data_IF_934093300705
#
_entry.id   IF_934093300705
#
_cell.length_a   1.000
_cell.length_b   1.000
_cell.length_c   1.000
_cell.angle_alpha   90.00
_cell.angle_beta   90.00
_cell.angle_gamma   90.00
#
_symmetry.space_group_name_H-M   'P 1'
#
loop_
_entity.id
_entity.type
_entity.pdbx_description
1 polymer ?
#
# COMPACT_ATOMS: atom_id res chain seq x y z
N UNK A 1 -13.02 -8.67 -13.22
CA UNK A 1 -13.17 -8.25 -12.03
C UNK A 1 -13.41 -7.18 -11.50
N UNK A 2 -14.39 -6.71 -10.77
CA UNK A 2 -14.74 -5.28 -10.67
C UNK A 2 -14.14 -4.05 -11.00
N UNK A 3 -12.80 -4.37 -10.43
CA UNK A 3 -11.77 -3.38 -10.66
C UNK A 3 -11.92 -2.96 -12.52
N UNK A 4 -12.35 -3.92 -13.17
CA UNK A 4 -12.29 -3.77 -14.76
C UNK A 4 -13.40 -2.80 -15.15
N UNK A 5 -14.00 -3.13 -14.11
CA UNK A 5 -15.88 -2.18 -14.57
C UNK A 5 -15.80 -0.19 -13.43
N UNK A 6 -15.10 -0.04 -13.24
CA UNK A 6 -15.11 0.81 -12.47
C UNK A 6 -14.78 1.96 -13.60
N UNK A 7 -16.25 2.84 -13.26
CA UNK A 7 -16.19 4.03 -14.55
C UNK A 7 -15.20 4.73 -14.55
N UNK A 8 -15.47 5.44 -15.52
CA UNK A 8 -14.14 6.17 -16.17
C UNK A 8 -14.40 7.69 -15.25
N UNK A 9 -13.42 8.20 -14.34
CA UNK A 9 -13.34 9.48 -13.59
C UNK A 9 -12.05 10.45 -13.43
N UNK A 10 -11.99 11.10 -13.54
CA UNK A 10 -10.64 12.21 -13.82
C UNK A 10 -9.85 11.64 -12.04
N UNK A 11 -8.85 11.35 -12.86
CA UNK A 11 -7.86 11.27 -11.25
C UNK A 11 -7.94 9.78 -10.63
N UNK A 12 -8.76 9.03 -11.49
CA UNK A 12 -8.93 7.64 -11.42
C UNK A 12 -8.61 6.82 -12.44
N UNK A 13 -7.58 5.56 -12.17
CA UNK A 13 -6.80 4.88 -13.25
C UNK A 13 -8.06 4.13 -13.37
N UNK A 14 -8.09 3.50 -14.43
CA UNK A 14 -9.05 2.37 -15.15
C UNK A 14 -8.25 1.41 -15.21
N UNK A 15 -8.13 -0.30 -14.98
CA UNK A 15 -7.89 -1.48 -15.10
C UNK A 15 -8.86 -2.11 -15.85
N UNK A 16 -8.33 -1.69 -17.76
CA UNK A 16 -9.11 -2.45 -18.61
C UNK A 16 -8.71 -4.31 -18.21
N UNK A 17 -7.80 -4.28 -17.91
CA UNK A 17 -6.96 -5.96 -17.80
C UNK A 17 -7.31 -6.16 -16.46
N UNK A 18 -7.95 -5.26 -15.34
CA UNK A 18 -7.98 -5.76 -13.90
C UNK A 18 -7.18 -6.47 -13.25
N UNK A 19 -6.57 -7.33 -12.91
CA UNK A 19 -5.53 -7.62 -11.93
C UNK A 19 -4.19 -8.28 -11.92
N UNK A 20 -4.00 -8.62 -14.25
CA UNK A 20 -3.76 -9.63 -14.45
C UNK A 20 -2.11 -8.87 -14.73
N UNK A 21 -1.40 -8.32 -13.50
CA UNK A 21 -0.35 -7.98 -14.47
C UNK A 21 0.91 -8.71 -14.26
N UNK A 22 2.01 -8.95 -15.52
CA UNK A 22 2.77 -9.76 -15.44
C UNK A 22 4.17 -9.45 -14.56
N UNK A 23 3.61 -7.83 -13.83
CA UNK A 23 5.29 -7.16 -12.79
C UNK A 23 3.71 -5.82 -12.70
N UNK A 24 3.99 -6.05 -11.49
CA UNK A 24 3.27 -4.76 -10.51
C UNK A 24 4.27 -4.15 -10.39
N UNK A 25 4.10 -2.43 -10.93
CA UNK A 25 5.16 -1.10 -10.64
C UNK A 25 4.17 -0.19 -9.67
N UNK A 26 5.17 0.69 -8.84
CA UNK A 26 4.90 1.46 -8.25
C UNK A 26 3.61 2.59 -9.05
N UNK A 27 3.50 2.42 -10.02
CA UNK A 27 2.64 3.47 -10.80
C UNK A 27 1.17 2.35 -11.35
N UNK A 28 1.11 1.00 -10.81
CA UNK A 28 0.03 0.66 -10.78
C UNK A 28 -0.61 0.44 -9.34
N UNK A 29 0.22 0.21 -8.23
CA UNK A 29 0.01 -0.14 -6.56
C UNK A 29 -0.84 1.35 -6.91
N UNK A 30 -0.56 2.54 -6.50
CA UNK A 30 -0.95 3.51 -6.21
C UNK A 30 -2.40 4.26 -6.48
N UNK A 31 -2.54 3.82 -7.95
CA UNK A 31 -4.14 3.29 -8.64
C UNK A 31 -4.77 2.43 -8.03
N UNK A 32 -3.92 1.69 -7.95
CA UNK A 32 -5.28 0.15 -7.17
C UNK A 32 -5.48 0.66 -6.14
N UNK A 33 -4.85 0.95 -5.15
CA UNK A 33 -5.25 1.37 -3.85
C UNK A 33 -6.65 2.24 -3.93
N UNK A 34 -6.85 3.11 -4.53
CA UNK A 34 -7.85 4.02 -4.57
C UNK A 34 -9.30 3.21 -5.75
N UNK A 35 -9.19 2.41 -6.40
CA UNK A 35 -10.37 1.27 -6.76
C UNK A 35 -10.41 0.03 -5.96
N UNK A 36 -9.52 -0.46 -5.15
CA UNK A 36 -9.89 -1.71 -4.38
C UNK A 36 -10.87 -2.18 -3.80
N UNK A 37 -11.06 -1.25 -2.80
CA UNK A 37 -12.00 -1.47 -1.76
C UNK A 37 -13.37 -1.62 -2.10
N UNK A 38 -14.00 -0.70 -2.71
CA UNK A 38 -14.89 -0.28 -3.63
C UNK A 38 -15.40 -1.93 -4.38
N UNK A 39 -14.15 -2.47 -4.76
CA UNK A 39 -14.31 -3.46 -5.46
C UNK A 39 -14.45 -5.07 -4.96
N UNK A 40 -14.49 -5.16 -3.76
CA UNK A 40 -14.04 -6.49 -2.66
C UNK A 40 -15.04 -6.14 -1.38
N UNK A 41 -16.10 -4.84 -1.28
CA UNK A 41 -16.49 -4.77 0.40
C UNK A 41 -17.96 -5.99 -0.11
N UNK A 42 -18.43 -5.99 -0.71
CA UNK A 42 -19.36 -7.69 -0.90
C UNK A 42 -18.68 -8.87 -1.34
N UNK A 43 -17.47 -9.22 -1.30
CA UNK A 43 -17.13 -10.46 -1.52
C UNK A 43 -15.99 -11.20 -0.41
N UNK A 44 -16.36 -10.20 0.64
CA UNK A 44 -15.23 -10.53 1.66
C UNK A 44 -15.93 -10.61 3.03
N UNK A 45 -15.61 -11.19 4.28
CA UNK A 45 -15.77 -10.84 5.21
C UNK A 45 -15.88 -9.26 6.07
N UNK A 46 -16.39 -8.74 6.49
CA UNK A 46 -16.92 -7.12 7.59
C UNK A 46 -15.34 -7.26 8.26
N UNK A 47 -15.02 -8.23 8.72
CA UNK A 47 -13.77 -8.00 9.50
C UNK A 47 -12.83 -7.93 8.55
N UNK A 48 -12.57 -8.68 7.61
CA UNK A 48 -11.65 -8.64 6.23
C UNK A 48 -11.31 -7.37 5.64
N UNK A 49 -13.03 -7.04 5.61
CA UNK A 49 -13.04 -5.33 4.62
C UNK A 49 -11.72 -4.51 5.70
N UNK A 50 -12.46 -4.42 6.94
CA UNK A 50 -11.87 -3.59 8.15
C UNK A 50 -10.58 -3.44 8.51
N UNK A 51 -9.77 -4.86 8.27
CA UNK A 51 -8.46 -5.13 8.24
C UNK A 51 -7.69 -4.31 6.81
N UNK A 52 -8.16 -4.53 6.13
CA UNK A 52 -7.74 -3.86 4.89
C UNK A 52 -7.88 -2.09 4.46
N UNK A 53 -8.84 -1.95 5.03
CA UNK A 53 -8.98 -0.25 5.55
C UNK A 53 -8.12 0.33 6.14
N UNK A 54 -8.23 -0.19 7.37
CA UNK A 54 -7.27 -0.15 8.53
C UNK A 54 -5.74 0.19 7.77
N UNK A 55 -5.19 -0.86 7.43
CA UNK A 55 -4.15 -1.18 6.21
C UNK A 55 -3.91 0.13 5.64
N UNK A 56 -4.54 -0.02 4.72
CA UNK A 56 -5.05 1.41 3.72
C UNK A 56 -4.52 2.86 3.88
N UNK A 57 -5.16 2.90 5.16
CA UNK A 57 -5.26 4.18 6.12
C UNK A 57 -3.95 4.48 6.84
N UNK A 58 -3.25 3.82 7.20
CA UNK A 58 -1.99 3.56 7.30
C UNK A 58 -1.22 4.24 6.51
N UNK A 59 -1.33 2.84 5.45
CA UNK A 59 -0.17 3.68 4.15
C UNK A 59 -0.26 5.04 3.89
N UNK A 60 -1.77 5.60 3.69
CA UNK A 60 -2.41 6.94 3.43
C UNK A 60 -1.37 7.68 3.91
N UNK A 61 -1.57 7.57 5.62
CA UNK A 61 -0.99 8.44 6.46
C UNK A 61 0.60 8.76 6.43
N UNK A 62 1.44 7.40 6.20
CA UNK A 62 2.89 7.40 6.10
C UNK A 62 3.16 8.35 4.65
N UNK A 63 2.65 7.91 3.27
CA UNK A 63 2.77 8.66 2.44
C UNK A 63 2.55 10.29 2.37
N UNK A 64 2.08 10.63 3.37
CA UNK A 64 1.88 12.23 3.48
C UNK A 64 3.27 13.00 3.22
N UNK A 65 3.90 13.96 2.40
CA UNK A 65 4.84 14.76 2.60
C UNK A 65 5.25 15.41 3.86
N UNK A 66 4.37 15.68 4.64
CA UNK A 66 4.60 16.14 6.13
C UNK A 66 3.29 15.64 7.19
N UNK A 67 4.30 15.32 8.45
CA UNK A 67 2.96 14.77 9.41
C UNK A 67 3.22 15.21 10.99
N UNK A 68 2.04 15.66 11.35
CA UNK A 68 2.33 15.90 12.94
C UNK A 68 1.49 15.30 13.77
N UNK A 69 1.91 15.95 15.15
CA UNK A 69 1.37 14.78 15.90
C UNK A 69 -0.24 14.30 15.62
N UNK A 70 -1.55 14.44 15.17
CA UNK A 70 -2.52 14.09 14.88
C UNK A 70 -2.40 13.55 13.86
N UNK A 71 -2.10 13.01 13.22
CA UNK A 71 -1.01 12.20 12.15
C UNK A 71 -0.38 10.74 12.52
N UNK A 72 0.32 11.26 13.80
CA UNK A 72 0.95 10.31 14.47
C UNK A 72 -0.18 9.11 15.53
N UNK A 73 -0.93 9.89 15.51
CA UNK A 73 -2.28 9.54 16.41
C UNK A 73 -3.05 8.72 15.29
N UNK A 74 -3.27 9.17 14.52
CA UNK A 74 -4.11 8.59 13.72
C UNK A 74 -3.30 7.38 13.34
N UNK A 75 -2.18 7.24 12.87
CA UNK A 75 -0.89 6.15 12.29
C UNK A 75 -1.52 5.00 13.11
N UNK A 76 -1.32 5.48 14.63
CA UNK A 76 -0.91 4.11 15.88
C UNK A 76 -2.69 3.87 15.95
N UNK A 77 -3.35 4.90 15.91
CA UNK A 77 -4.70 4.19 15.67
C UNK A 77 -5.16 3.18 14.57
N UNK A 78 -4.92 3.69 13.13
CA UNK A 78 -4.87 2.53 12.26
C UNK A 78 -4.09 1.54 12.08
N UNK A 79 -3.40 1.60 12.95
CA UNK A 79 -2.04 0.63 13.09
C UNK A 79 -3.08 -1.08 13.68
N UNK A 80 -3.72 -0.05 15.30
CA UNK A 80 -3.98 -0.87 16.50
C UNK A 80 -5.38 -1.79 15.79
N UNK A 81 -5.94 -0.97 14.80
CA UNK A 81 -7.32 -1.24 14.06
C UNK A 81 -7.04 -2.52 12.87
N UNK A 82 -6.02 -2.81 12.46
CA UNK A 82 -5.26 -3.63 11.43
C UNK A 82 -5.14 -4.73 12.65
N UNK A 83 -4.38 -4.87 13.89
CA UNK A 83 -4.01 -5.63 14.33
C UNK A 83 -4.96 -6.22 14.96
N UNK A 84 -6.03 -6.14 15.26
CA UNK A 84 -7.33 -6.30 15.61
C UNK A 84 -7.78 -6.90 14.86
N UNK A 85 -7.96 -6.21 13.97
CA UNK A 85 -8.93 -7.05 12.65
C UNK A 85 -8.37 -8.13 11.47
N UNK A 86 -7.32 -7.92 11.48
CA UNK A 86 -5.91 -9.08 10.77
C UNK A 86 -6.24 -10.17 11.05
N UNK A 87 -6.70 -10.76 12.54
CA UNK A 87 -7.13 -12.35 13.22
C UNK A 87 -7.83 -13.06 11.84
N UNK A 88 -9.08 -12.37 11.31
CA UNK A 88 -10.18 -12.89 10.33
C UNK A 88 -9.38 -13.66 9.00
N UNK A 89 -7.83 -12.82 9.15
CA UNK A 89 -7.05 -14.14 8.00
C UNK A 89 -7.05 -14.58 8.28
N UNK A 90 -6.36 -15.39 10.02
CA UNK A 90 -6.02 -16.23 10.57
C UNK A 90 -7.32 -17.26 11.16
N UNK A 91 -8.32 -17.03 11.25
CA UNK A 91 -9.64 -17.16 11.10
C UNK A 91 -10.24 -18.15 9.99
N UNK A 92 -9.99 -17.62 8.72
CA UNK A 92 -10.39 -18.39 7.50
C UNK A 92 -9.25 -18.98 7.03
N UNK A 93 -8.47 -19.36 7.74
CA UNK A 93 -7.50 -19.90 7.35
C UNK A 93 -6.49 -19.82 6.03
N UNK A 94 -6.46 -18.32 5.72
CA UNK A 94 -5.84 -17.45 4.45
C UNK A 94 -4.14 -17.50 5.50
N UNK A 95 -3.98 -17.30 6.69
CA UNK A 95 -2.73 -17.18 7.38
C UNK A 95 -2.95 -18.02 8.25
N UNK A 96 -3.17 -19.38 8.32
CA UNK A 96 -3.09 -20.17 9.89
C UNK A 96 -2.45 -19.62 11.03
N UNK A 97 -1.02 -19.61 10.30
CA UNK A 97 0.03 -19.60 11.51
C UNK A 97 0.58 -18.37 11.79
N UNK A 98 -0.80 -17.51 11.01
CA UNK A 98 -0.49 -16.15 11.26
C UNK A 98 0.49 -14.66 10.42
N UNK A 99 0.24 -13.82 11.10
CA UNK A 99 0.90 -12.96 9.69
C UNK A 99 2.35 -12.42 10.18
N UNK A 100 3.03 -13.34 9.18
CA UNK A 100 4.49 -13.20 10.14
C UNK A 100 5.14 -12.73 8.52
N UNK A 101 4.57 -11.32 8.13
CA UNK A 101 5.01 -10.78 6.51
C UNK A 101 6.45 -9.86 6.97
N UNK A 102 7.37 -9.74 6.54
CA UNK A 102 8.48 -8.53 7.74
C UNK A 102 8.16 -7.34 6.93
N UNK A 103 7.58 -6.93 5.92
CA UNK A 103 6.91 -5.63 5.83
C UNK A 103 5.76 -5.39 6.46
N UNK A 104 5.08 -6.26 7.21
CA UNK A 104 3.22 -5.93 7.94
C UNK A 104 4.07 -5.89 9.33
N UNK A 105 5.35 -6.71 9.55
CA UNK A 105 5.55 -6.16 10.76
C UNK A 105 6.45 -5.33 10.78
N UNK A 106 7.48 -4.41 10.12
CA UNK A 106 7.91 -3.16 10.06
C UNK A 106 7.10 -1.94 10.01
N UNK A 107 5.41 -2.11 10.20
CA UNK A 107 4.45 -1.20 10.69
C UNK A 107 4.44 -0.83 11.64
N UNK A 108 4.88 -1.18 12.80
CA UNK A 108 5.22 -1.09 14.33
C UNK A 108 6.40 -0.49 14.70
N UNK A 109 7.17 0.30 13.53
CA UNK A 109 8.32 1.06 13.83
C UNK A 109 7.85 2.58 13.09
N UNK A 110 6.84 2.78 12.27
CA UNK A 110 6.83 3.94 11.58
C UNK A 110 7.04 5.00 12.25
N UNK A 111 6.10 5.20 13.37
CA UNK A 111 5.98 6.08 14.53
C UNK A 111 7.50 6.51 14.81
N UNK A 112 8.55 5.75 15.33
CA UNK A 112 9.79 6.08 16.20
C UNK A 112 10.72 6.63 15.05
N UNK A 113 10.41 6.01 13.75
CA UNK A 113 11.17 6.11 11.95
C UNK A 113 10.56 7.61 11.98
N UNK A 114 9.00 7.86 12.20
CA UNK A 114 9.17 9.16 11.50
C UNK A 114 9.63 10.47 12.67
N UNK A 115 9.43 10.03 13.65
CA UNK A 115 10.16 11.18 14.91
C UNK A 115 11.46 11.21 14.46
N UNK A 116 12.19 10.00 13.89
CA UNK A 116 13.89 10.25 13.93
C UNK A 116 14.23 10.71 12.59
N UNK A 117 13.29 10.38 11.66
CA UNK A 117 14.24 10.59 10.61
C UNK A 117 12.84 11.58 9.59
N UNK A 118 12.20 11.85 9.65
CA UNK A 118 11.15 12.93 9.53
C UNK A 118 10.24 12.01 8.56
N UNK A 119 9.04 12.60 7.50
CA UNK A 119 8.26 11.96 6.21
C UNK A 119 9.38 10.80 5.50
N UNK A 120 8.82 9.53 5.66
CA UNK A 120 9.68 8.61 4.66
C UNK A 120 9.47 8.81 3.72
N UNK A 121 8.64 9.87 2.68
CA UNK A 121 9.36 10.46 1.20
C UNK A 121 9.95 10.86 1.18
N UNK A 122 11.03 11.52 2.32
CA UNK A 122 12.27 12.05 1.62
C UNK A 122 13.77 10.77 1.33
N UNK A 123 13.17 9.92 1.81
CA UNK A 123 14.18 8.79 1.89
C UNK A 123 14.35 7.84 1.00
N UNK A 124 13.67 7.26 -0.28
CA UNK A 124 12.71 6.60 -0.60
C UNK A 124 14.03 6.06 -2.08
N UNK A 125 14.38 4.70 -2.11
CA UNK A 125 15.04 3.83 -3.04
C UNK A 125 14.88 4.52 -4.59
N UNK A 126 13.17 5.14 -4.72
CA UNK A 126 12.94 5.32 -5.51
C UNK A 126 14.12 6.65 -6.13
N UNK A 127 14.65 7.46 -5.40
CA UNK A 127 15.77 8.84 -6.01
C UNK A 127 16.58 7.92 -6.64
N UNK A 128 17.32 7.07 -5.96
CA UNK A 128 18.73 6.33 -6.63
C UNK A 128 18.04 5.45 -8.06
N UNK A 129 16.81 4.77 -7.76
CA UNK A 129 16.20 3.97 -9.10
C UNK A 129 16.40 5.14 -10.10
N UNK A 130 15.81 5.90 -9.88
CA UNK A 130 15.68 6.68 -10.66
C UNK A 130 16.59 7.47 -11.76
N UNK A 131 17.56 7.58 -11.10
CA UNK A 131 18.74 7.92 -11.58
C UNK A 131 19.86 6.81 -12.48
N UNK A 132 19.41 5.27 -11.43
CA UNK A 132 19.61 4.22 -11.89
C UNK A 132 19.45 4.19 -13.87
N UNK A 133 17.85 4.24 -13.91
CA UNK A 133 17.65 4.11 -15.60
C UNK A 133 18.15 4.83 -16.37
N UNK A 134 18.32 6.59 -15.82
CA UNK A 134 19.20 6.99 -16.94
C UNK A 134 20.05 7.22 -17.23
N UNK A 135 21.41 6.51 -15.95
CA UNK A 135 22.90 6.49 -16.08
C UNK A 135 23.04 4.79 -16.56
N UNK A 136 22.41 3.77 -16.52
CA UNK A 136 22.99 2.46 -17.05
C UNK A 136 21.54 1.93 -17.56
N UNK A 137 20.27 1.62 -17.50
CA UNK A 137 19.41 0.89 -18.17
C UNK A 137 19.11 1.96 -19.41
N UNK A 138 19.32 2.90 -19.54
CA UNK A 138 18.74 3.22 -21.03
C UNK A 138 20.11 3.07 -21.88
N UNK A 139 21.09 4.28 -21.50
CA UNK A 139 22.94 3.45 -22.20
C UNK A 139 22.57 1.92 -22.72
N UNK A 140 22.30 0.74 -21.58
CA UNK A 140 22.64 -0.63 -22.13
C UNK A 140 21.62 -0.87 -22.73
N UNK A 141 20.46 -0.43 -23.04
CA UNK A 141 19.68 -0.76 -24.22
C UNK A 141 20.30 0.10 -25.48
N UNK A 142 20.91 1.21 -25.09
CA UNK A 142 20.96 1.60 -26.85
C UNK A 142 22.64 0.85 -27.32
N UNK A 143 23.45 0.14 -26.49
CA UNK A 143 23.88 -0.61 -26.69
C UNK A 143 23.91 -2.23 -27.39
N UNK A 144 22.42 -2.77 -27.43
CA UNK A 144 22.08 -3.77 -27.84
C UNK A 144 21.26 -3.79 -29.26
#
# INVERSE_FOLDING_TARGET
>A
TRVALSPSFPGLRCFSQGREFKQWTGNDSKPLMKVFLPAIVDFIPGKMFHAIVAFLEFCYIVCQPCLDEADLEALDSALKCFEVECTIFEEVGICPNGISIPHIHALQHYHQLIQQFEAPNGLCTSITESKHIDAVKKPWRKSN
#
